data_IF_514407083609
#
_entry.id   IF_514407083609
#
_cell.length_a   1.000
_cell.length_b   1.000
_cell.length_c   1.000
_cell.angle_alpha   90.00
_cell.angle_beta   90.00
_cell.angle_gamma   90.00
#
_symmetry.space_group_name_H-M   'P 1'
#
loop_
_entity.id
_entity.type
_entity.pdbx_description
1 polymer ?
#
# COMPACT_ATOMS: atom_id res chain seq x y z
N UNK A 1 -41.52 -16.26 -3.15
CA UNK A 1 -40.28 -16.46 -4.28
C UNK A 1 -39.20 -16.18 -3.65
N UNK A 2 -38.42 -16.92 -3.03
CA UNK A 2 -37.22 -16.71 -1.80
C UNK A 2 -35.71 -16.56 -2.61
N UNK A 3 -35.09 -15.38 -2.37
CA UNK A 3 -33.95 -15.44 -3.18
C UNK A 3 -32.62 -16.33 -2.13
N UNK A 4 -32.80 -17.50 -2.78
CA UNK A 4 -31.27 -18.54 -1.95
C UNK A 4 -30.21 -17.69 -2.93
N UNK A 5 -29.87 -16.64 -1.67
CA UNK A 5 -28.32 -16.09 -1.90
C UNK A 5 -27.02 -17.08 -1.89
N UNK A 6 -26.91 -18.36 -2.45
CA UNK A 6 -25.60 -18.79 -2.42
C UNK A 6 -24.08 -18.28 -1.29
N UNK A 7 -24.49 -18.20 -0.60
CA UNK A 7 -22.84 -17.95 0.47
C UNK A 7 -21.94 -19.05 0.06
N UNK A 8 -21.32 -18.79 -0.90
CA UNK A 8 -20.00 -19.65 -1.51
C UNK A 8 -18.91 -18.77 -1.32
N UNK A 9 -18.28 -19.39 -0.21
CA UNK A 9 -16.74 -19.35 0.12
C UNK A 9 -15.94 -17.89 0.26
N UNK A 10 -16.51 -18.00 2.16
CA UNK A 10 -15.50 -16.96 2.40
C UNK A 10 -14.34 -17.88 3.31
N UNK A 11 -13.47 -18.45 2.69
CA UNK A 11 -12.81 -19.32 4.13
C UNK A 11 -11.80 -18.24 4.70
N UNK A 12 -12.04 -18.20 5.50
CA UNK A 12 -11.92 -17.65 7.09
C UNK A 12 -10.39 -18.80 7.29
N UNK A 13 -8.90 -18.54 6.44
CA UNK A 13 -7.88 -19.18 6.89
C UNK A 13 -7.18 -18.37 8.13
N UNK A 14 -8.12 -18.96 9.12
CA UNK A 14 -7.48 -18.66 10.77
C UNK A 14 -6.27 -19.66 10.74
N UNK A 15 -4.88 -18.47 10.23
CA UNK A 15 -3.89 -19.35 10.49
C UNK A 15 -3.37 -18.95 11.59
N UNK A 16 -3.69 -19.99 12.92
CA UNK A 16 -3.17 -19.41 14.37
C UNK A 16 -2.06 -20.38 14.46
N UNK A 17 -0.63 -19.97 13.96
CA UNK A 17 0.49 -20.54 15.07
C UNK A 17 0.49 -20.83 16.62
N UNK A 18 0.11 -21.63 16.96
CA UNK A 18 -0.47 -21.58 18.56
C UNK A 18 0.48 -22.09 19.04
N UNK A 19 2.32 -21.63 18.85
CA UNK A 19 3.11 -21.99 19.64
C UNK A 19 4.15 -21.08 20.60
N UNK A 20 3.47 -19.84 20.82
CA UNK A 20 4.47 -19.42 22.10
C UNK A 20 3.34 -18.26 22.67
N UNK A 21 3.23 -18.37 24.36
CA UNK A 21 3.49 -17.17 25.20
C UNK A 21 1.83 -17.01 25.52
N UNK A 22 1.58 -17.50 26.49
CA UNK A 22 0.31 -17.12 27.42
C UNK A 22 -0.43 -16.22 27.93
N UNK A 23 0.31 -15.15 28.00
CA UNK A 23 0.08 -13.56 28.72
C UNK A 23 -0.42 -12.71 27.50
N UNK A 24 -0.19 -12.63 26.65
CA UNK A 24 -0.22 -11.79 25.42
C UNK A 24 -2.01 -12.43 24.95
N UNK A 25 -2.14 -13.36 24.64
CA UNK A 25 -3.30 -13.97 24.53
C UNK A 25 -4.73 -13.10 24.75
N UNK A 26 -5.06 -12.73 26.33
CA UNK A 26 -6.00 -12.33 26.56
C UNK A 26 -6.43 -10.77 26.28
N UNK A 27 -5.32 -9.97 25.69
CA UNK A 27 -5.39 -8.57 24.76
C UNK A 27 -5.75 -9.24 23.58
N UNK A 28 -5.54 -9.88 22.70
CA UNK A 28 -5.68 -10.65 21.19
C UNK A 28 -7.32 -11.02 21.28
N UNK A 29 -7.59 -12.07 22.46
CA UNK A 29 -8.49 -12.15 22.58
C UNK A 29 -9.91 -10.94 22.33
N UNK A 30 -9.60 -10.02 23.00
CA UNK A 30 -10.22 -9.09 23.57
C UNK A 30 -10.44 -7.97 21.74
N UNK A 31 -9.24 -7.91 21.37
CA UNK A 31 -9.18 -7.04 20.29
C UNK A 31 -9.95 -8.40 19.11
N UNK A 32 -9.66 -9.49 18.68
CA UNK A 32 -10.34 -10.02 17.84
C UNK A 32 -11.82 -10.25 17.86
N UNK A 33 -12.39 -10.45 19.80
CA UNK A 33 -14.49 -10.33 19.72
C UNK A 33 -14.46 -9.01 19.44
N UNK A 34 -13.37 -7.78 19.72
CA UNK A 34 -14.36 -6.23 18.95
C UNK A 34 -14.02 -6.39 17.53
N UNK A 35 -13.19 -7.38 16.95
CA UNK A 35 -13.56 -7.10 14.92
C UNK A 35 -14.00 -8.03 14.61
N UNK A 36 -14.49 -8.99 15.55
CA UNK A 36 -16.03 -10.23 15.58
C UNK A 36 -17.52 -9.27 15.47
N UNK A 37 -17.56 -8.21 16.35
CA UNK A 37 -18.92 -7.54 16.63
C UNK A 37 -18.61 -6.48 15.48
N UNK A 38 -17.68 -5.75 14.73
CA UNK A 38 -17.51 -5.03 14.23
C UNK A 38 -17.74 -5.45 12.72
N UNK A 39 -17.32 -6.62 12.76
CA UNK A 39 -16.95 -7.30 11.06
C UNK A 39 -18.61 -7.66 10.42
N UNK A 40 -19.67 -7.35 11.48
CA UNK A 40 -21.03 -7.41 10.90
C UNK A 40 -21.98 -6.42 10.12
N UNK A 41 -21.01 -5.63 10.59
CA UNK A 41 -21.31 -4.05 9.91
C UNK A 41 -20.20 -3.70 8.71
N UNK A 42 -19.16 -4.46 8.71
CA UNK A 42 -18.16 -4.02 7.38
C UNK A 42 -17.92 -5.28 6.20
N UNK A 43 -18.73 -6.28 6.95
CA UNK A 43 -18.50 -7.39 5.89
C UNK A 43 -18.71 -7.55 4.03
N UNK A 44 -20.10 -6.49 4.17
CA UNK A 44 -19.80 -6.02 2.81
C UNK A 44 -18.73 -5.32 1.81
N UNK A 45 -17.48 -4.76 2.94
CA UNK A 45 -16.42 -4.01 2.22
C UNK A 45 -15.25 -5.08 2.16
N UNK A 46 -14.77 -5.77 3.13
CA UNK A 46 -13.96 -6.67 3.21
C UNK A 46 -14.03 -7.72 2.38
N UNK A 47 -12.80 -8.28 1.98
CA UNK A 47 -12.38 -9.29 0.90
C UNK A 47 -11.88 -10.23 1.93
N UNK A 48 -10.84 -9.73 2.58
CA UNK A 48 -10.36 -11.11 3.66
C UNK A 48 -9.43 -10.02 4.92
N UNK A 49 -9.23 -10.72 5.56
CA UNK A 49 -8.99 -10.20 6.91
C UNK A 49 -7.49 -11.18 7.66
N UNK A 50 -6.64 -10.94 7.74
CA UNK A 50 -5.46 -12.21 8.22
C UNK A 50 -4.59 -10.74 9.36
N UNK A 51 -4.55 -11.93 10.72
CA UNK A 51 -3.91 -11.65 11.72
C UNK A 51 -2.14 -11.79 11.65
N UNK A 52 -1.44 -10.84 11.99
CA UNK A 52 0.06 -11.45 11.67
C UNK A 52 0.54 -10.55 12.82
N UNK A 53 1.08 -11.31 13.46
CA UNK A 53 2.65 -10.66 14.34
C UNK A 53 2.06 -9.03 15.02
N UNK A 54 0.52 -9.17 15.41
CA UNK A 54 0.14 -8.43 16.28
C UNK A 54 -0.80 -6.91 15.50
N UNK A 55 -0.65 -7.12 13.98
CA UNK A 55 -1.29 -6.57 12.90
C UNK A 55 -2.07 -7.17 12.29
N UNK A 56 -3.47 -6.34 12.25
CA UNK A 56 -4.28 -6.68 11.27
C UNK A 56 -4.39 -5.92 9.94
N UNK A 57 -4.40 -7.36 8.69
CA UNK A 57 -4.44 -6.85 7.96
C UNK A 57 -5.56 -6.86 7.07
N UNK A 58 -6.54 -5.98 6.61
CA UNK A 58 -8.08 -5.87 5.99
C UNK A 58 -7.59 -5.34 4.36
N UNK A 59 -7.89 -6.94 3.76
CA UNK A 59 -7.72 -6.57 2.06
C UNK A 59 -9.33 -6.16 1.88
N UNK A 60 -9.18 -4.87 1.21
CA UNK A 60 -10.57 -4.10 0.65
C UNK A 60 -10.31 -4.33 -0.54
N UNK A 61 -11.54 -3.77 -1.91
CA UNK A 61 -12.06 -3.77 -3.18
C UNK A 61 -11.60 -1.85 -3.19
N UNK A 62 -10.78 -1.42 -4.01
CA UNK A 62 -10.59 -0.07 -4.22
C UNK A 62 -11.60 1.03 -4.07
N UNK A 63 -12.68 0.50 -4.20
CA UNK A 63 -14.01 1.35 -4.45
C UNK A 63 -14.56 1.83 -2.98
N UNK A 64 -14.27 0.88 -2.01
CA UNK A 64 -15.04 1.08 -0.90
C UNK A 64 -13.77 1.68 0.05
N UNK A 65 -12.85 1.99 -0.54
CA UNK A 65 -11.59 2.51 0.54
C UNK A 65 -11.81 3.54 1.27
N UNK A 66 -12.34 5.13 0.93
CA UNK A 66 -12.97 5.89 1.73
C UNK A 66 -13.94 5.20 2.96
N UNK A 67 -14.93 4.67 2.37
CA UNK A 67 -15.88 4.31 3.21
C UNK A 67 -15.47 3.17 4.89
N UNK A 68 -14.18 2.42 4.36
CA UNK A 68 -13.40 1.49 5.66
C UNK A 68 -12.65 2.45 6.11
N UNK A 69 -11.80 3.34 5.50
CA UNK A 69 -11.41 4.31 6.16
C UNK A 69 -11.85 5.00 7.11
N UNK A 70 -13.17 5.78 6.83
CA UNK A 70 -14.00 6.87 7.38
C UNK A 70 -14.40 5.69 8.86
N UNK A 71 -15.42 4.67 8.87
CA UNK A 71 -15.43 3.44 9.56
C UNK A 71 -13.85 3.60 10.75
N UNK A 72 -13.38 2.76 10.27
CA UNK A 72 -12.19 2.66 11.10
C UNK A 72 -11.56 4.30 11.50
N UNK A 73 -11.74 5.29 11.32
CA UNK A 73 -11.61 6.54 11.96
C UNK A 73 -12.57 6.95 13.42
N UNK A 74 -13.66 6.70 12.80
CA UNK A 74 -14.90 7.31 14.06
C UNK A 74 -15.62 6.18 14.61
N UNK A 75 -15.22 4.91 14.36
CA UNK A 75 -15.21 3.86 15.33
C UNK A 75 -14.88 3.82 16.76
N UNK A 76 -15.76 3.79 17.84
CA UNK A 76 -15.06 3.87 19.52
C UNK A 76 -14.13 2.84 20.02
N UNK A 77 -14.43 1.42 19.07
CA UNK A 77 -13.55 0.77 19.16
C UNK A 77 -12.41 0.59 18.88
N UNK A 78 -11.80 1.21 17.83
CA UNK A 78 -10.49 0.96 17.36
C UNK A 78 -9.93 2.24 16.74
N UNK A 79 -10.80 3.54 17.37
CA UNK A 79 -10.11 4.45 17.05
C UNK A 79 -8.68 5.06 16.20
N UNK A 80 -8.56 4.43 15.49
CA UNK A 80 -7.63 4.90 14.46
C UNK A 80 -7.58 6.20 13.77
N UNK A 81 -7.13 7.50 14.53
CA UNK A 81 -7.34 8.44 14.19
C UNK A 81 -5.95 9.35 13.62
N UNK A 82 -5.32 8.17 13.47
CA UNK A 82 -3.83 8.11 12.93
C UNK A 82 -3.43 7.73 11.70
N UNK A 83 -3.30 8.41 10.54
CA UNK A 83 -2.39 7.82 9.44
C UNK A 83 -1.10 7.61 10.05
N UNK A 84 -0.15 6.73 9.57
CA UNK A 84 1.49 6.28 9.83
C UNK A 84 1.97 6.81 8.94
N UNK A 85 1.26 6.05 7.30
CA UNK A 85 1.96 5.58 6.10
C UNK A 85 0.97 5.13 5.08
N UNK A 86 1.21 5.36 3.38
CA UNK A 86 0.71 5.32 2.23
C UNK A 86 1.90 4.44 1.56
N UNK A 87 2.35 3.11 1.95
CA UNK A 87 3.26 2.30 1.18
C UNK A 87 2.28 1.73 -0.18
N UNK A 88 3.09 2.02 -1.07
CA UNK A 88 3.28 1.17 -2.31
C UNK A 88 3.39 -0.24 -2.98
N UNK A 89 3.30 -0.99 -3.73
CA UNK A 89 3.88 -2.45 -4.05
C UNK A 89 3.99 -2.86 -5.68
N UNK A 90 4.66 -2.58 -6.30
CA UNK A 90 5.06 -2.68 -7.35
C UNK A 90 5.02 -4.44 -7.64
N UNK A 91 3.83 -5.21 -7.83
CA UNK A 91 4.34 -6.28 -7.84
C UNK A 91 4.25 -7.19 -9.68
N UNK A 92 4.74 -6.36 -10.38
CA UNK A 92 5.26 -6.71 -12.10
C UNK A 92 5.07 -8.02 -12.45
N UNK A 93 6.26 -8.67 -11.81
CA UNK A 93 6.30 -9.74 -11.49
C UNK A 93 5.33 -11.05 -11.39
N UNK A 94 4.35 -10.76 -10.48
CA UNK A 94 3.19 -11.47 -10.63
C UNK A 94 2.03 -10.79 -11.37
N UNK A 95 2.36 -10.40 -12.61
CA UNK A 95 0.80 -9.86 -13.29
C UNK A 95 0.34 -11.15 -13.98
N UNK A 96 1.18 -12.15 -14.15
CA UNK A 96 0.70 -13.32 -14.63
C UNK A 96 -0.17 -14.02 -13.83
N UNK A 97 -0.57 -13.83 -12.68
CA UNK A 97 -1.23 -14.56 -11.63
C UNK A 97 -2.36 -13.64 -11.31
N UNK A 98 -2.24 -12.28 -11.38
CA UNK A 98 -3.49 -11.40 -11.10
C UNK A 98 -3.53 -10.13 -12.52
N UNK A 99 -4.40 -9.53 -12.52
CA UNK A 99 -4.91 -8.36 -13.30
C UNK A 99 -4.28 -7.09 -12.99
N UNK A 100 -3.59 -7.11 -11.42
CA UNK A 100 -3.53 -6.00 -10.48
C UNK A 100 -1.86 -5.64 -10.45
N UNK A 101 -1.48 -4.51 -11.06
CA UNK A 101 -0.22 -4.12 -10.63
C UNK A 101 0.15 -3.71 -9.40
N UNK A 102 -0.17 -2.82 -8.87
CA UNK A 102 -0.05 -2.14 -7.59
C UNK A 102 -0.81 -2.28 -6.33
N UNK A 103 0.15 -2.98 -5.05
CA UNK A 103 -0.84 -3.01 -4.13
C UNK A 103 -0.55 -1.81 -3.20
N UNK A 104 -1.72 -1.29 -2.40
CA UNK A 104 -1.21 0.38 -1.75
C UNK A 104 -2.17 -0.69 -0.37
N UNK A 105 -1.02 0.27 0.79
CA UNK A 105 -1.58 -0.38 1.74
C UNK A 105 -1.23 0.98 2.72
N UNK A 106 -2.94 1.42 3.13
CA UNK A 106 -2.83 2.13 4.14
C UNK A 106 -2.18 1.89 5.50
N UNK A 107 -1.30 2.84 6.10
CA UNK A 107 -1.02 2.31 7.39
C UNK A 107 -1.59 3.16 8.38
N UNK A 108 -2.63 2.38 9.44
CA UNK A 108 -3.59 3.23 10.00
C UNK A 108 -2.92 2.77 11.92
N UNK A 109 -2.89 3.87 12.81
CA UNK A 109 -2.76 3.88 14.01
C UNK A 109 -3.68 4.05 15.27
N UNK A 110 -4.00 3.18 16.20
CA UNK A 110 -4.28 3.71 17.12
C UNK A 110 -4.26 3.65 18.60
N UNK A 111 -3.82 5.09 18.82
CA UNK A 111 -2.73 5.59 19.99
C UNK A 111 -3.31 5.29 21.13
N UNK A 112 -4.89 5.21 21.40
CA UNK A 112 -5.35 5.03 22.35
C UNK A 112 -5.60 3.52 22.78
N UNK A 113 -5.00 2.66 21.74
CA UNK A 113 -5.37 1.02 22.26
C UNK A 113 -3.76 0.47 21.67
N UNK A 114 -3.39 0.75 21.24
CA UNK A 114 -1.80 0.40 20.62
C UNK A 114 -1.93 -0.74 19.44
N UNK A 115 -2.66 -0.52 18.81
CA UNK A 115 -2.90 -1.52 17.94
C UNK A 115 -2.82 -0.57 16.06
N UNK A 116 -2.45 -1.43 15.14
CA UNK A 116 -1.73 -0.76 13.80
C UNK A 116 -2.63 -1.80 13.46
N UNK A 117 -3.26 -1.38 12.33
CA UNK A 117 -4.32 -1.68 11.06
C UNK A 117 -3.63 -1.34 9.74
N UNK A 118 -3.34 -2.14 8.97
CA UNK A 118 -2.91 -2.35 7.32
C UNK A 118 -4.50 -2.46 6.62
N UNK A 119 -4.65 -1.55 6.24
CA UNK A 119 -5.62 -1.44 4.80
C UNK A 119 -4.95 -1.27 3.80
N UNK A 120 -5.03 -2.99 3.13
CA UNK A 120 -4.57 -3.27 1.98
C UNK A 120 -5.75 -3.22 0.40
N UNK A 121 -5.21 -2.95 -0.46
CA UNK A 121 -5.91 -2.88 -1.84
C UNK A 121 -5.24 -3.08 -3.04
N UNK A 122 -6.07 -3.58 -3.76
CA UNK A 122 -4.89 -3.95 -5.20
C UNK A 122 -5.74 -3.03 -6.49
N UNK A 123 -4.98 -2.55 -7.09
CA UNK A 123 -5.17 -1.14 -8.71
C UNK A 123 -4.25 -2.39 -9.75
N UNK A 124 -5.49 -1.94 -10.62
CA UNK A 124 -4.66 -2.15 -12.01
C UNK A 124 -3.92 -0.79 -12.53
N UNK A 125 -3.36 -1.26 -13.52
CA UNK A 125 -2.25 0.04 -14.13
C UNK A 125 -3.45 1.12 -14.84
N UNK A 126 -3.25 2.26 -14.37
CA UNK A 126 -3.71 3.30 -15.37
C UNK A 126 -4.84 3.82 -14.32
N UNK A 127 -5.49 2.70 -13.54
CA UNK A 127 -6.52 3.28 -12.41
C UNK A 127 -6.58 4.28 -11.46
N UNK A 128 -7.30 4.60 -11.27
CA UNK A 128 -7.67 5.82 -9.95
C UNK A 128 -7.97 5.21 -8.27
N UNK A 129 -7.23 5.97 -7.24
CA UNK A 129 -7.58 5.79 -5.62
C UNK A 129 -8.31 7.17 -6.01
N UNK A 130 -9.52 6.57 -4.67
CA UNK A 130 -10.00 8.18 -4.26
C UNK A 130 -8.90 8.87 -2.98
N UNK A 131 -8.71 10.04 -3.09
CA UNK A 131 -7.75 10.58 -1.91
C UNK A 131 -8.58 10.33 -0.55
N UNK A 132 -7.54 10.43 0.15
CA UNK A 132 -8.31 10.05 2.09
C UNK A 132 -7.91 11.67 2.28
N UNK A 133 -7.16 12.27 2.14
CA UNK A 133 -6.75 13.79 2.72
C UNK A 133 -7.96 14.51 3.62
N UNK A 134 -9.44 14.33 2.75
CA UNK A 134 -10.25 14.62 3.86
C UNK A 134 -10.18 13.97 5.30
N UNK A 135 -10.11 12.63 5.13
CA UNK A 135 -10.52 12.16 6.62
C UNK A 135 -8.96 12.13 7.46
N UNK A 136 -7.58 12.00 6.29
CA UNK A 136 -6.43 12.14 7.67
C UNK A 136 -5.29 13.30 6.11
N UNK A 137 -5.56 14.55 6.96
CA UNK A 137 -4.54 15.40 6.40
C UNK A 137 -3.19 14.99 6.25
N UNK A 138 -2.44 14.53 7.21
CA UNK A 138 -1.46 13.61 6.79
C UNK A 138 -1.00 12.81 5.09
N UNK A 139 -1.98 12.15 4.72
CA UNK A 139 -1.70 11.63 3.36
C UNK A 139 -1.55 12.63 2.35
N UNK A 140 -1.65 13.77 2.53
CA UNK A 140 -1.26 14.72 1.50
C UNK A 140 0.31 14.68 0.54
N UNK A 141 1.23 14.17 2.06
CA UNK A 141 2.83 14.13 1.53
C UNK A 141 2.86 12.82 0.61
N UNK A 142 1.69 11.39 1.15
CA UNK A 142 2.17 10.25 0.83
C UNK A 142 1.83 9.89 -0.90
N UNK A 143 0.51 10.50 -0.28
CA UNK A 143 -0.09 10.58 -1.67
C UNK A 143 0.35 11.22 -3.31
N UNK A 144 0.90 12.60 -2.81
CA UNK A 144 2.05 12.97 -3.69
C UNK A 144 3.11 12.29 -4.23
N UNK A 145 4.07 11.46 -2.95
CA UNK A 145 5.08 10.59 -3.54
C UNK A 145 4.51 9.60 -4.06
N UNK A 146 3.10 8.83 -4.11
CA UNK A 146 2.83 7.48 -4.34
C UNK A 146 2.63 7.99 -6.27
N UNK A 147 2.12 9.11 -6.14
CA UNK A 147 1.93 10.07 -7.64
C UNK A 147 3.38 10.65 -8.39
N UNK A 148 4.19 10.49 -7.21
CA UNK A 148 5.92 11.23 -7.94
C UNK A 148 6.31 9.95 -8.47
N UNK A 149 6.72 8.61 -7.53
CA UNK A 149 7.36 7.76 -7.89
C UNK A 149 6.51 6.57 -8.20
N UNK A 150 5.36 6.02 -8.19
CA UNK A 150 4.68 5.08 -9.50
C UNK A 150 3.47 5.68 -10.28
N UNK A 151 3.56 6.55 -10.05
CA UNK A 151 2.35 7.73 -11.03
C UNK A 151 0.93 6.73 -11.00
N UNK A 152 0.56 6.86 -9.45
CA UNK A 152 -1.25 6.62 -9.09
C UNK A 152 -1.84 7.71 -9.07
N UNK A 153 -2.99 8.09 -9.32
CA UNK A 153 -3.97 9.42 -9.64
C UNK A 153 -5.05 9.05 -8.53
N UNK A 154 -4.84 9.86 -7.94
CA UNK A 154 -5.71 10.44 -6.26
C UNK A 154 -6.41 11.41 -7.19
N UNK A 155 -7.69 10.70 -6.96
CA UNK A 155 -9.17 11.55 -6.93
C UNK A 155 -9.67 12.17 -5.75
N UNK A 156 -9.66 13.43 -5.89
CA UNK A 156 -10.16 14.38 -4.96
C UNK A 156 -9.01 15.22 -4.13
N UNK A 157 -7.79 14.86 -4.96
CA UNK A 157 -6.85 15.67 -4.17
C UNK A 157 -6.40 16.97 -4.27
N UNK A 158 -6.11 17.80 -3.83
CA UNK A 158 -5.90 19.41 -4.04
C UNK A 158 -5.31 19.49 -4.82
N UNK A 159 -3.78 19.51 -4.55
CA UNK A 159 -2.86 19.80 -5.44
C UNK A 159 -1.71 18.44 -5.55
N UNK A 160 -2.01 17.53 -6.75
CA UNK A 160 -1.83 16.59 -7.03
C UNK A 160 -0.16 16.52 -7.91
N UNK A 161 0.74 16.98 -7.06
CA UNK A 161 2.45 17.35 -7.97
C UNK A 161 3.37 16.78 -7.52
N UNK A 162 4.47 16.50 -8.09
CA UNK A 162 5.73 15.98 -7.77
C UNK A 162 6.60 16.70 -6.45
N UNK A 163 6.96 15.54 -6.23
CA UNK A 163 7.69 16.63 -4.81
C UNK A 163 9.12 15.66 -4.68
N UNK A 164 9.26 14.81 -4.98
CA UNK A 164 10.61 14.29 -5.13
C UNK A 164 11.74 14.09 -5.98
N UNK A 165 11.22 13.72 -7.60
CA UNK A 165 11.93 14.14 -8.30
C UNK A 165 11.85 15.81 -8.59
N UNK A 166 12.99 15.50 -9.83
CA UNK A 166 13.33 16.98 -10.20
C UNK A 166 12.81 17.65 -11.13
N UNK A 167 12.64 18.95 -10.97
CA UNK A 167 11.79 19.42 -12.29
C UNK A 167 12.00 19.15 -14.09
N UNK A 168 10.80 18.60 -14.37
CA UNK A 168 10.77 18.21 -15.75
C UNK A 168 11.31 16.50 -15.92
N UNK A 169 11.17 16.21 -14.67
CA UNK A 169 11.45 14.44 -14.57
C UNK A 169 10.79 13.65 -15.39
N UNK A 170 10.95 12.98 -16.29
CA UNK A 170 10.15 12.03 -17.14
C UNK A 170 10.19 10.31 -16.67
N UNK A 171 9.48 9.75 -16.50
CA UNK A 171 9.13 8.52 -15.54
C UNK A 171 8.69 8.69 -14.42
N UNK A 172 8.62 7.66 -13.91
CA UNK A 172 8.18 6.98 -12.19
C UNK A 172 8.85 5.67 -11.61
N UNK A 173 10.27 6.70 -10.86
CA UNK A 173 11.33 6.02 -10.57
C UNK A 173 11.44 4.63 -9.92
N UNK A 174 10.33 4.37 -8.84
CA UNK A 174 9.92 3.15 -8.30
C UNK A 174 9.22 1.62 -8.89
N UNK A 175 8.97 2.16 -9.89
CA UNK A 175 7.90 0.95 -11.10
C UNK A 175 9.24 -0.09 -11.51
N UNK A 176 9.17 -1.23 -11.31
CA UNK A 176 10.23 -2.09 -11.46
C UNK A 176 10.86 -2.31 -13.38
N UNK A 177 10.20 -1.29 -13.98
CA UNK A 177 10.42 -1.14 -15.01
C UNK A 177 10.89 0.18 -15.34
N UNK A 178 11.34 0.80 -14.77
CA UNK A 178 12.55 1.67 -15.04
C UNK A 178 13.51 1.89 -14.70
N UNK A 179 14.60 1.79 -15.09
CA UNK A 179 15.82 1.46 -15.29
C UNK A 179 16.42 2.21 -14.44
N UNK A 180 17.23 1.18 -13.14
CA UNK A 180 18.07 1.46 -12.12
C UNK A 180 19.14 3.46 -12.49
N UNK A 181 19.15 3.32 -13.34
CA UNK A 181 20.35 4.85 -13.78
C UNK A 181 19.04 5.63 -14.56
N UNK A 182 17.91 5.82 -15.23
CA UNK A 182 17.28 6.12 -15.66
C UNK A 182 17.75 6.48 -17.29
N UNK A 183 17.47 7.21 -17.68
CA UNK A 183 17.67 7.58 -18.94
C UNK A 183 18.06 8.67 -19.80
N UNK A 184 18.50 9.77 -18.63
CA UNK A 184 18.72 11.27 -19.24
C UNK A 184 20.12 11.32 -17.82
N UNK A 185 21.22 12.29 -18.32
CA UNK A 185 21.61 12.49 -17.34
C UNK A 185 22.28 14.36 -17.42
N UNK A 186 22.52 14.36 -15.83
CA UNK A 186 22.47 16.02 -15.89
C UNK A 186 24.21 16.65 -16.00
N UNK A 187 25.01 17.00 -17.05
CA UNK A 187 26.40 17.35 -17.22
C UNK A 187 26.68 19.23 -17.31
N UNK A 188 27.19 20.03 -15.96
CA UNK A 188 27.38 21.34 -16.75
C UNK A 188 28.46 21.47 -17.46
N UNK A 189 27.88 22.53 -18.36
CA UNK A 189 28.80 22.50 -19.71
C UNK A 189 29.29 23.88 -19.30
N UNK A 190 30.74 23.89 -19.54
CA UNK A 190 31.64 25.60 -19.36
C UNK A 190 31.62 26.62 -20.68
N UNK A 191 31.25 25.81 -21.76
CA UNK A 191 30.80 26.59 -23.19
C UNK A 191 29.88 27.29 -22.78
N UNK A 192 28.47 26.66 -22.38
CA UNK A 192 26.75 27.06 -22.32
C UNK A 192 26.99 28.02 -21.10
N UNK A 193 27.96 27.80 -20.15
CA UNK A 193 27.65 28.03 -18.53
C UNK A 193 26.29 28.10 -17.95
N UNK A 194 25.67 26.60 -17.75
CA UNK A 194 24.46 25.87 -17.77
C UNK A 194 24.84 24.52 -18.10
N UNK A 195 23.63 24.07 -17.01
CA UNK A 195 23.64 22.40 -16.85
C UNK A 195 22.67 21.88 -17.82
N UNK A 196 23.08 20.86 -18.73
CA UNK A 196 23.22 20.52 -19.62
C UNK A 196 22.14 19.31 -19.64
N UNK A 197 20.83 18.66 -20.12
CA UNK A 197 20.55 17.23 -19.73
C UNK A 197 20.72 16.55 -21.09
N UNK A 198 21.83 15.27 -21.17
CA UNK A 198 21.93 14.97 -22.34
C UNK A 198 21.72 12.92 -22.27
N UNK A 199 21.43 12.10 -22.98
CA UNK A 199 21.08 10.86 -23.03
C UNK A 199 22.51 9.97 -22.12
N UNK A 200 21.73 9.18 -21.36
CA UNK A 200 22.48 8.13 -20.13
C UNK A 200 23.60 7.49 -21.22
N UNK A 201 25.07 7.68 -20.83
CA UNK A 201 26.31 6.97 -21.56
C UNK A 201 26.89 6.70 -20.30
N UNK A 202 26.80 5.55 -20.31
CA UNK A 202 27.50 4.34 -18.81
C UNK A 202 28.35 3.85 -19.25
N UNK A 203 29.89 4.78 -18.12
CA UNK A 203 31.62 4.07 -18.65
C UNK A 203 31.23 2.18 -18.20
N UNK A 204 30.41 1.85 -17.58
CA UNK A 204 30.31 0.62 -17.26
C UNK A 204 28.75 0.07 -16.65
N UNK A 205 28.21 -1.00 -18.02
CA UNK A 205 27.21 -1.75 -17.51
C UNK A 205 27.21 -1.54 -16.17
N UNK A 206 25.45 -1.78 -15.53
CA UNK A 206 25.13 -2.46 -14.08
C UNK A 206 25.45 -4.04 -13.60
N UNK A 207 26.09 -4.49 -13.33
CA UNK A 207 26.24 -5.75 -13.03
C UNK A 207 25.40 -6.13 -11.93
N UNK A 208 24.51 -7.05 -12.41
CA UNK A 208 23.18 -7.69 -11.47
C UNK A 208 24.31 -8.67 -10.78
N UNK A 209 23.94 -8.90 -9.02
CA UNK A 209 23.88 -9.72 -7.95
C UNK A 209 23.09 -10.41 -8.02
N UNK A 210 22.86 -11.89 -7.71
CA UNK A 210 21.95 -12.09 -7.05
C UNK A 210 22.48 -12.92 -5.60
N UNK A 211 22.36 -11.95 -5.10
CA UNK A 211 21.81 -12.16 -3.70
C UNK A 211 21.17 -13.99 -2.91
N UNK A 212 21.31 -14.52 -3.68
CA UNK A 212 20.87 -15.84 -3.18
C UNK A 212 21.49 -16.47 -2.34
N UNK A 213 20.83 -16.97 -1.32
CA UNK A 213 21.56 -17.76 -0.28
C UNK A 213 22.15 -19.47 -1.54
N UNK A 214 23.62 -19.31 -0.71
CA UNK A 214 23.30 -20.78 -1.25
C UNK A 214 23.47 -21.88 -0.75
N UNK A 215 23.12 -21.97 0.29
CA UNK A 215 22.41 -23.17 1.06
C UNK A 215 20.72 -23.35 1.36
N UNK A 216 20.14 -23.13 -0.01
CA UNK A 216 18.57 -22.62 0.21
C UNK A 216 18.79 -23.40 -0.58
N UNK A 217 18.03 -24.53 -0.35
CA UNK A 217 17.43 -25.89 -0.63
C UNK A 217 16.39 -25.40 -1.48
N UNK A 218 16.23 -25.82 -2.97
CA UNK A 218 15.19 -25.63 -3.83
C UNK A 218 13.76 -26.71 -3.36
#
# INVERSE_FOLDING_TARGET
MAIKMTFKYIKLHYVFDIKKRSKIRKNYAKSLFLLHNIYFSIYVFLSFVMIKDKCINLHIVSDKLLKVLKFLKHDCYLMCQQLLDLIIVDRLELINVSDYRFEYIHVLNSVSYNIRIFVRGHIKPFSFIYSAINLYNSVNWFEREAWDMFGIIFIGHPDLRRILTDYGFIGFPFRKDFPLTGYVELRYDDIHKSVVSEPLELSQEFRYFRLENAWRKI
#
